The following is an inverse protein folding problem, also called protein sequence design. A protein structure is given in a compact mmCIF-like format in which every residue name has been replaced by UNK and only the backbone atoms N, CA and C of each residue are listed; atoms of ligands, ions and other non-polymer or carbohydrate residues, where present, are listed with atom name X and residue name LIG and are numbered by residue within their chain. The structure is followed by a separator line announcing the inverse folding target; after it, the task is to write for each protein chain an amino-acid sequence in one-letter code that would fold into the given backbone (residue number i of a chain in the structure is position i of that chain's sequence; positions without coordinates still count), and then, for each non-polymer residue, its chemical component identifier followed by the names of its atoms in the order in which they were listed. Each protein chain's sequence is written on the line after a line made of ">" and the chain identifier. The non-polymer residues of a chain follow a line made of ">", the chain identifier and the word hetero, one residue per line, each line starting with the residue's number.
data_IF_976447732757
#
_entry.id   IF_976447732757
#
_cell.length_a   1.000
_cell.length_b   1.000
_cell.length_c   1.000
_cell.angle_alpha   90.00
_cell.angle_beta   90.00
_cell.angle_gamma   90.00
#
_symmetry.space_group_name_H-M   'P 1'
#
loop_
_entity.id
_entity.type
_entity.pdbx_description
1 polymer ?
#
# COMPACT_ATOMS: atom_id res chain seq x y z
N UNK A 1 -14.92 -9.71 24.62
CA UNK A 1 -15.04 -10.76 23.54
C UNK A 1 -13.30 -10.74 22.83
N UNK A 2 -12.42 -11.16 23.13
CA UNK A 2 -10.98 -10.26 22.22
C UNK A 2 -10.98 -11.32 20.83
N UNK A 3 -12.13 -12.01 20.85
CA UNK A 3 -12.38 -12.70 19.20
C UNK A 3 -13.41 -11.90 18.66
N UNK A 4 -13.90 -11.02 18.83
CA UNK A 4 -14.93 -9.89 18.62
C UNK A 4 -13.99 -9.14 17.26
N UNK A 5 -14.07 -9.39 16.18
CA UNK A 5 -13.69 -8.55 14.98
C UNK A 5 -14.22 -6.95 14.52
N UNK A 6 -15.73 -7.13 15.41
CA UNK A 6 -16.18 -5.77 14.64
C UNK A 6 -15.84 -4.83 15.73
N UNK A 7 -15.30 -4.84 17.09
CA UNK A 7 -14.57 -4.10 17.90
C UNK A 7 -13.27 -3.33 17.52
N UNK A 8 -12.49 -3.84 16.64
CA UNK A 8 -10.79 -2.97 16.19
C UNK A 8 -11.38 -2.64 14.87
N UNK A 9 -12.67 -3.05 13.88
CA UNK A 9 -12.77 -2.53 12.93
C UNK A 9 -13.64 -1.12 13.42
N UNK A 10 -14.91 -0.89 14.56
CA UNK A 10 -15.32 -0.01 14.34
C UNK A 10 -14.35 1.32 15.12
N UNK A 11 -12.95 1.09 15.62
CA UNK A 11 -12.44 1.66 16.32
C UNK A 11 -11.73 2.48 14.71
N UNK A 12 -11.33 1.26 14.10
CA UNK A 12 -10.62 1.88 12.62
C UNK A 12 -10.99 2.74 11.97
N UNK A 13 -12.67 2.37 12.13
CA UNK A 13 -13.73 3.42 10.91
C UNK A 13 -13.63 4.53 11.77
N UNK A 14 -13.73 4.77 12.92
CA UNK A 14 -14.10 5.98 14.02
C UNK A 14 -12.71 7.16 13.63
N UNK A 15 -11.18 6.33 14.01
CA UNK A 15 -10.34 7.05 13.32
C UNK A 15 -10.35 6.94 11.89
N UNK A 16 -10.56 6.91 11.09
CA UNK A 16 -10.85 7.02 9.99
C UNK A 16 -11.98 8.55 8.83
N UNK A 17 -12.98 8.12 9.50
CA UNK A 17 -13.99 8.79 9.33
C UNK A 17 -14.29 10.36 10.38
N UNK A 18 -13.85 10.29 11.91
CA UNK A 18 -14.51 11.33 12.76
C UNK A 18 -12.90 11.92 12.76
N UNK A 19 -11.32 11.29 13.14
CA UNK A 19 -10.58 11.49 13.38
C UNK A 19 -9.18 11.99 11.77
N UNK A 20 -9.75 11.46 10.93
CA UNK A 20 -8.22 11.34 9.81
C UNK A 20 -7.11 10.89 9.81
N UNK A 21 -7.51 10.26 11.22
CA UNK A 21 -6.03 9.48 11.52
C UNK A 21 -5.71 7.83 10.40
N UNK A 22 -5.30 7.82 9.56
CA UNK A 22 -5.01 7.05 8.64
C UNK A 22 -3.86 5.91 9.29
N UNK A 23 -3.16 6.07 10.39
CA UNK A 23 -2.60 5.31 11.26
C UNK A 23 -2.93 4.39 12.02
N UNK A 24 -3.66 5.19 13.23
CA UNK A 24 -4.20 4.26 13.81
C UNK A 24 -5.72 4.07 13.27
N UNK A 25 -6.21 4.50 12.15
CA UNK A 25 -7.12 3.45 11.43
C UNK A 25 -6.58 2.19 10.52
N UNK A 26 -5.62 2.33 10.72
CA UNK A 26 -4.89 1.20 9.73
C UNK A 26 -4.37 -0.16 10.79
N UNK A 27 -3.83 0.73 12.11
CA UNK A 27 -3.47 -0.40 12.78
C UNK A 27 -4.67 -0.87 13.37
N UNK A 28 -5.81 -0.82 13.49
CA UNK A 28 -7.12 -0.85 14.31
C UNK A 28 -7.26 -1.67 13.30
N UNK A 29 -7.59 -1.49 12.37
CA UNK A 29 -8.46 -2.28 10.96
C UNK A 29 -7.64 -3.63 10.39
N UNK A 30 -6.28 -3.85 10.53
CA UNK A 30 -5.34 -4.83 10.55
C UNK A 30 -5.49 -5.51 11.86
N UNK A 31 -5.88 -5.11 13.01
CA UNK A 31 -6.27 -5.90 14.22
C UNK A 31 -7.51 -6.96 13.58
N UNK A 32 -8.39 -5.87 13.11
CA UNK A 32 -9.87 -6.49 13.27
C UNK A 32 -9.28 -7.65 11.47
N UNK A 33 -8.65 -7.16 10.87
CA UNK A 33 -8.25 -8.91 9.78
C UNK A 33 -8.25 -9.61 9.86
N UNK A 34 -6.80 -9.91 11.15
CA UNK A 34 -6.29 -10.92 11.25
C UNK A 34 -7.20 -12.10 12.33
N UNK A 35 -8.15 -11.59 12.81
CA UNK A 35 -9.35 -12.05 13.24
C UNK A 35 -10.13 -13.21 12.81
N UNK A 36 -10.06 -14.25 12.93
CA UNK A 36 -10.55 -15.23 12.01
C UNK A 36 -12.60 -14.86 12.34
N UNK A 37 -12.91 -15.52 10.95
CA UNK A 37 -14.45 -14.83 10.39
C UNK A 37 -14.48 -13.16 10.18
N UNK A 38 -13.11 -12.34 10.81
CA UNK A 38 -13.86 -11.63 9.83
C UNK A 38 -14.01 -11.34 8.59
N UNK A 39 -14.77 -10.61 8.17
CA UNK A 39 -15.19 -10.18 6.51
C UNK A 39 -13.95 -9.73 5.54
N UNK A 40 -14.08 -10.25 4.23
CA UNK A 40 -12.78 -10.26 4.11
C UNK A 40 -12.79 -8.43 3.45
N UNK A 41 -14.07 -7.95 3.13
CA UNK A 41 -13.78 -6.53 2.79
C UNK A 41 -13.08 -5.79 3.96
N UNK A 42 -12.67 -6.14 5.51
CA UNK A 42 -11.88 -5.38 6.08
C UNK A 42 -10.66 -6.05 6.04
N UNK A 43 -10.35 -7.09 5.05
CA UNK A 43 -8.69 -7.52 5.04
C UNK A 43 -8.37 -5.89 3.85
N UNK A 44 -9.44 -5.92 2.87
CA UNK A 44 -9.28 -5.02 1.80
C UNK A 44 -8.92 -3.94 2.11
N UNK A 45 -10.21 -3.09 3.16
CA UNK A 45 -9.82 -1.88 4.08
C UNK A 45 -8.66 -1.51 4.60
N UNK A 46 -8.08 -2.32 5.38
CA UNK A 46 -6.75 -2.81 6.29
C UNK A 46 -5.53 -2.37 5.14
N UNK A 47 -5.27 -3.26 4.03
CA UNK A 47 -4.10 -2.97 2.82
C UNK A 47 -4.42 -1.39 2.25
N UNK A 48 -5.48 -0.74 2.12
CA UNK A 48 -6.20 0.71 1.41
C UNK A 48 -6.13 1.56 2.64
N UNK A 49 -6.12 1.32 3.58
CA UNK A 49 -5.87 2.47 5.07
C UNK A 49 -4.06 2.42 5.00
N UNK A 50 -3.41 1.65 5.21
CA UNK A 50 -2.01 1.00 5.31
C UNK A 50 -1.23 1.94 4.28
N UNK A 51 -1.77 1.76 3.14
CA UNK A 51 -1.12 2.63 2.29
C UNK A 51 -1.31 3.89 1.98
N UNK A 52 -2.97 4.29 2.23
CA UNK A 52 -2.60 5.94 2.71
C UNK A 52 -2.41 6.16 3.66
N UNK A 53 -1.84 5.10 4.38
CA UNK A 53 -0.81 5.80 5.87
C UNK A 53 0.60 5.77 5.91
N UNK A 54 1.30 5.98 4.02
CA UNK A 54 2.57 6.02 3.44
C UNK A 54 3.19 4.66 4.39
N UNK A 55 2.63 3.37 4.26
CA UNK A 55 3.14 2.37 4.97
C UNK A 55 2.38 0.92 4.10
N UNK A 56 2.79 0.98 3.01
CA UNK A 56 2.72 -0.07 2.03
C UNK A 56 3.39 -1.51 2.44
N UNK A 57 4.56 -1.32 2.47
CA UNK A 57 5.42 -2.98 2.90
C UNK A 57 4.23 -3.38 4.06
N UNK A 58 4.20 -2.49 4.92
CA UNK A 58 2.87 -3.14 6.01
C UNK A 58 1.72 -4.14 5.25
N UNK A 59 0.79 -3.01 4.30
CA UNK A 59 0.09 -4.15 3.53
C UNK A 59 0.01 -5.35 2.92
N UNK A 60 1.30 -5.64 2.20
CA UNK A 60 2.05 -6.20 1.80
C UNK A 60 2.56 -7.43 2.93
N UNK A 61 2.83 -7.16 4.09
CA UNK A 61 3.38 -8.09 5.21
C UNK A 61 1.83 -8.94 5.47
N UNK A 62 0.38 -7.86 5.95
CA UNK A 62 -0.82 -7.92 6.07
C UNK A 62 -1.17 -8.82 5.47
N UNK A 63 -1.26 -8.53 3.96
CA UNK A 63 -1.77 -9.94 2.57
C UNK A 63 -1.24 -11.30 2.71
N UNK A 64 0.30 -11.08 2.61
CA UNK A 64 1.01 -12.45 2.20
C UNK A 64 0.75 -13.00 4.05
N UNK A 65 0.30 -12.56 5.29
CA UNK A 65 -0.04 -13.13 6.02
C UNK A 65 -1.46 -13.94 5.93
N UNK A 66 -1.95 -13.53 5.71
CA UNK A 66 -3.68 -13.65 5.13
C UNK A 66 -3.58 -14.76 4.36
N UNK A 67 -2.95 -14.19 3.54
CA UNK A 67 -2.83 -15.38 2.36
C UNK A 67 -2.46 -16.53 2.61
N UNK A 68 -1.24 -16.67 3.57
CA UNK A 68 -0.24 -17.80 3.71
C UNK A 68 -1.51 -19.03 4.83
N UNK A 69 -2.49 -18.36 5.78
CA UNK A 69 -3.01 -18.61 6.90
C UNK A 69 -4.53 -19.01 6.08
N UNK A 70 -4.81 -18.84 5.05
CA UNK A 70 -6.20 -19.07 4.69
C UNK A 70 -5.66 -20.45 3.75
N UNK A 71 -7.14 -21.57 3.98
CA UNK A 71 -7.35 -22.58 3.34
C UNK A 71 -8.53 -21.94 2.29
N UNK A 72 -9.24 -21.53 1.95
CA UNK A 72 -10.11 -21.06 0.80
C UNK A 72 -9.05 -20.34 -0.30
N UNK A 73 -9.36 -21.38 -1.32
CA UNK A 73 -8.78 -20.96 -2.69
C UNK A 73 -9.67 -19.85 -3.43
N UNK A 74 -10.87 -19.50 -3.26
CA UNK A 74 -11.21 -18.39 -3.74
C UNK A 74 -10.83 -17.18 -3.15
N UNK A 75 -10.60 -17.23 -1.79
CA UNK A 75 -9.96 -16.13 -1.01
C UNK A 75 -8.49 -16.40 -0.91
N UNK A 76 -7.66 -17.08 -1.26
CA UNK A 76 -6.70 -16.97 -1.67
C UNK A 76 -6.19 -16.08 -3.13
N UNK A 77 -6.89 -16.50 -4.60
CA UNK A 77 -6.60 -15.83 -5.23
C UNK A 77 -7.23 -14.35 -5.38
N UNK A 78 -8.24 -13.85 -5.02
CA UNK A 78 -8.75 -12.65 -4.39
C UNK A 78 -7.22 -11.71 -3.43
N UNK A 79 -6.43 -12.58 -2.55
CA UNK A 79 -6.05 -11.63 -1.89
C UNK A 79 -4.31 -11.62 -2.59
N UNK A 80 -3.75 -12.88 -3.51
CA UNK A 80 -2.97 -13.10 -4.59
C UNK A 80 -2.49 -11.53 -5.22
N UNK A 81 -4.04 -11.36 -5.79
CA UNK A 81 -4.27 -10.51 -6.79
C UNK A 81 -3.65 -8.98 -5.84
N UNK A 82 -4.32 -8.95 -4.90
CA UNK A 82 -4.26 -7.38 -3.68
C UNK A 82 -2.93 -7.16 -3.12
N UNK A 83 -2.45 -8.92 -2.81
CA UNK A 83 -0.67 -8.68 -2.86
C UNK A 83 0.30 -8.38 -3.97
N UNK A 84 -0.25 -8.75 -4.79
CA UNK A 84 0.45 -7.95 -6.38
C UNK A 84 0.29 -5.87 -6.25
N UNK A 85 -1.28 -6.08 -6.15
CA UNK A 85 -1.36 -4.57 -6.23
C UNK A 85 -0.68 -3.99 -4.74
N UNK A 86 -0.52 -4.21 -3.76
CA UNK A 86 0.27 -3.69 -2.55
C UNK A 86 1.78 -3.78 -2.87
N UNK A 87 2.07 -5.03 -3.39
CA UNK A 87 3.76 -4.77 -3.83
C UNK A 87 3.82 -3.60 -5.09
N UNK A 88 3.29 -3.23 -5.54
CA UNK A 88 3.22 -1.92 -6.70
C UNK A 88 3.49 -0.82 -6.01
N UNK A 89 2.43 -0.70 -4.93
CA UNK A 89 2.63 0.25 -4.13
C UNK A 89 3.48 0.67 -3.31
N UNK A 90 4.30 -0.24 -3.07
CA UNK A 90 5.61 -0.34 -2.46
C UNK A 90 6.75 -0.25 -3.06
N UNK A 91 6.88 -0.88 -4.18
CA UNK A 91 7.73 -0.66 -5.25
C UNK A 91 8.05 1.34 -5.77
N UNK A 92 6.48 1.68 -5.84
CA UNK A 92 6.23 2.95 -6.26
C UNK A 92 7.03 3.89 -5.06
N UNK A 93 6.30 3.28 -4.13
CA UNK A 93 7.08 4.06 -2.90
C UNK A 93 8.18 4.01 -2.84
N UNK A 94 9.46 3.22 -2.99
CA UNK A 94 10.87 2.65 -3.10
C UNK A 94 11.35 3.68 -4.39
N UNK A 95 10.56 3.56 -5.60
CA UNK A 95 11.30 4.50 -6.42
C UNK A 95 11.08 6.47 -5.97
N UNK A 96 9.88 6.95 -5.68
CA UNK A 96 9.52 7.98 -5.04
C UNK A 96 10.36 8.13 -3.94
N UNK A 97 10.95 7.73 -3.17
CA UNK A 97 11.77 8.18 -1.86
C UNK A 97 13.21 8.08 -3.00
N UNK A 98 13.38 7.23 -3.49
CA UNK A 98 15.03 7.41 -3.60
C UNK A 98 15.32 8.58 -4.90
N UNK A 99 13.87 8.92 -5.90
CA UNK A 99 14.10 9.95 -7.06
C UNK A 99 14.11 10.96 -5.75
N UNK A 100 13.20 11.42 -4.72
CA UNK A 100 13.77 12.72 -3.51
C UNK A 100 15.05 12.60 -3.00
N UNK A 101 15.95 11.44 -2.91
CA UNK A 101 17.08 11.22 -2.50
C UNK A 101 18.38 11.88 -3.40
N UNK A 102 18.17 11.27 -4.95
CA UNK A 102 18.25 11.60 -6.02
C UNK A 102 18.99 12.89 -6.28
N UNK A 103 17.24 13.92 -6.25
CA UNK A 103 17.09 14.72 -6.31
C UNK A 103 17.62 16.30 -5.22
N UNK A 104 17.56 15.31 -3.84
CA UNK A 104 18.39 16.21 -2.97
C UNK A 104 20.01 16.29 -3.25
N UNK A 105 20.55 15.20 -3.39
CA UNK A 105 22.12 15.10 -3.89
C UNK A 105 22.36 15.34 -5.07
N UNK A 106 21.70 15.40 -6.23
CA UNK A 106 22.57 16.13 -7.30
C UNK A 106 21.19 17.19 -8.14
N UNK A 107 20.95 17.89 -7.00
CA UNK A 107 19.84 19.38 -7.65
C UNK A 107 18.86 19.25 -8.61
N UNK A 108 18.64 17.69 -9.25
CA UNK A 108 18.08 17.01 -10.65
C UNK A 108 17.51 16.08 -10.44
N UNK A 109 16.16 15.29 -10.80
CA UNK A 109 15.77 14.24 -10.87
C UNK A 109 16.96 13.31 -11.59
N UNK A 110 16.64 12.12 -11.79
CA UNK A 110 17.60 11.51 -12.37
C UNK A 110 16.55 10.96 -13.94
N UNK A 111 17.57 11.34 -15.54
CA UNK A 111 16.70 10.96 -16.49
C UNK A 111 16.14 9.52 -16.58
N UNK A 112 16.63 8.77 -15.66
CA UNK A 112 16.55 7.16 -15.72
C UNK A 112 16.43 6.36 -15.00
N UNK A 113 15.60 5.71 -14.48
CA UNK A 113 15.20 5.17 -12.93
C UNK A 113 16.61 4.10 -13.01
N UNK A 114 17.39 3.74 -14.03
CA UNK A 114 18.38 3.19 -13.95
C UNK A 114 19.95 3.93 -12.87
N UNK A 115 19.51 5.16 -12.90
CA UNK A 115 20.99 6.29 -12.52
C UNK A 115 20.49 6.00 -10.88
N UNK A 116 19.20 5.50 -10.04
CA UNK A 116 19.01 5.53 -8.90
C UNK A 116 19.83 4.05 -8.55
N UNK A 117 20.41 3.02 -9.34
CA UNK A 117 21.05 2.14 -8.83
C UNK A 117 22.51 2.79 -8.71
N UNK A 118 22.89 3.73 -10.12
CA UNK A 118 23.96 4.08 -10.36
C UNK A 118 24.82 4.49 -9.09
N UNK A 119 23.72 5.19 -8.69
CA UNK A 119 23.88 6.44 -7.70
C UNK A 119 24.06 5.17 -6.09
N UNK A 120 23.91 4.01 -6.37
CA UNK A 120 23.59 3.20 -5.26
C UNK A 120 22.26 3.75 -3.70
N UNK A 121 21.18 4.37 -4.63
CA UNK A 121 20.14 4.45 -3.98
C UNK A 121 19.21 3.78 -3.71
N UNK A 122 19.24 2.66 -5.01
CA UNK A 122 18.95 1.15 -5.11
C UNK A 122 19.81 0.29 -5.41
N UNK A 123 19.72 -1.22 -4.96
CA UNK A 123 20.71 -2.19 -5.36
C UNK A 123 20.25 -2.70 -5.98
N UNK A 124 18.80 -2.62 -6.83
CA UNK A 124 18.33 -2.86 -8.00
C UNK A 124 16.88 -2.30 -8.34
N UNK A 125 16.51 -2.40 -9.72
CA UNK A 125 14.90 -2.04 -10.03
C UNK A 125 14.21 -2.96 -9.49
N UNK A 126 13.25 -2.84 -8.85
CA UNK A 126 11.74 -3.78 -8.47
C UNK A 126 10.85 -4.24 -9.72
N UNK A 127 10.84 -5.18 -9.97
CA UNK A 127 10.42 -6.44 -11.28
C UNK A 127 8.58 -6.07 -10.67
N UNK A 128 8.22 -5.09 -11.97
CA UNK A 128 6.04 -5.17 -11.82
C UNK A 128 5.64 -6.32 -11.48
N UNK A 129 4.99 -6.23 -10.32
CA UNK A 129 4.77 -8.19 -10.19
C UNK A 129 3.51 -8.35 -11.07
N UNK A 130 2.77 -7.82 -11.93
CA UNK A 130 2.12 -8.39 -12.89
C UNK A 130 2.72 -8.87 -14.26
N UNK A 131 4.22 -9.20 -14.01
CA UNK A 131 4.83 -9.14 -15.80
C UNK A 131 5.39 -7.92 -16.43
N UNK A 132 4.67 -6.49 -16.03
CA UNK A 132 4.36 -5.41 -16.91
C UNK A 132 6.04 -4.78 -16.70
N UNK A 133 5.85 -3.24 -16.67
CA UNK A 133 7.18 -2.92 -16.24
C UNK A 133 6.63 -0.95 -15.23
N UNK A 134 7.96 -0.42 -15.37
CA UNK A 134 7.40 0.86 -14.46
C UNK A 134 7.99 1.89 -15.34
N UNK A 135 7.05 2.65 -15.43
CA UNK A 135 6.83 4.08 -16.27
C UNK A 135 7.63 5.08 -15.51
N UNK A 136 8.42 6.06 -15.76
CA UNK A 136 8.55 6.93 -15.24
C UNK A 136 9.18 8.36 -16.37
N UNK A 137 8.61 9.48 -15.42
CA UNK A 137 8.65 10.83 -16.35
C UNK A 137 9.55 11.45 -15.58
N UNK A 138 10.51 11.74 -16.11
CA UNK A 138 11.94 12.42 -15.62
C UNK A 138 11.50 14.26 -15.38
N UNK A 139 10.63 14.75 -16.82
CA UNK A 139 10.59 15.88 -16.30
C UNK A 139 9.51 16.32 -14.54
N UNK A 140 8.78 15.57 -14.83
CA UNK A 140 7.62 15.71 -13.38
C UNK A 140 8.12 15.07 -12.15
N UNK A 141 9.09 13.47 -12.18
CA UNK A 141 9.92 12.53 -11.14
C UNK A 141 8.46 11.55 -10.98
N UNK A 142 6.90 11.66 -11.80
CA UNK A 142 6.30 10.77 -11.67
C UNK A 142 6.82 9.09 -11.71
N UNK A 143 6.37 8.59 -11.12
CA UNK A 143 6.42 6.78 -11.56
C UNK A 143 5.15 6.27 -11.58
N UNK A 144 4.82 4.93 -12.51
CA UNK A 144 3.61 4.14 -12.45
C UNK A 144 3.74 2.73 -13.18
N UNK A 145 2.92 2.06 -12.54
CA UNK A 145 3.23 0.71 -13.12
C UNK A 145 2.14 0.78 -14.61
N UNK A 146 2.36 -0.37 -15.10
CA UNK A 146 2.26 -0.38 -16.66
C UNK A 146 0.71 -1.36 -16.72
N UNK A 147 0.84 -2.22 -15.41
CA UNK A 147 -0.40 -2.93 -15.63
C UNK A 147 -1.52 -2.31 -14.50
N UNK A 148 -1.28 -1.88 -13.40
CA UNK A 148 -2.18 -1.08 -12.57
C UNK A 148 -2.17 0.78 -12.42
N UNK A 149 -3.87 0.80 -13.14
CA UNK A 149 -4.27 1.99 -13.28
C UNK A 149 -4.51 2.58 -12.05
N UNK A 150 -4.93 2.30 -11.06
CA UNK A 150 -5.75 3.16 -9.78
C UNK A 150 -4.71 2.26 -8.92
N UNK A 151 -4.48 3.46 -7.92
CA UNK A 151 -3.61 3.42 -6.50
C UNK A 151 -4.32 2.72 -5.60
N UNK A 152 -3.75 1.70 -4.92
CA UNK A 152 -4.68 1.02 -3.76
C UNK A 152 -4.60 1.99 -2.54
N UNK A 153 -5.62 2.83 -2.49
CA UNK A 153 -5.49 4.13 -1.86
C UNK A 153 -7.06 4.39 -1.06
N UNK A 154 -7.14 4.75 -0.05
CA UNK A 154 -8.12 5.26 0.33
C UNK A 154 -9.27 6.02 -0.36
N UNK A 155 -10.16 6.25 -1.36
CA UNK A 155 -10.84 6.86 -1.77
C UNK A 155 -12.26 7.83 -1.48
N UNK A 156 -12.45 7.13 0.03
CA UNK A 156 -13.70 7.71 0.48
C UNK A 156 -13.49 9.05 1.50
N UNK A 157 -14.47 9.82 1.47
CA UNK A 157 -13.82 11.15 1.95
C UNK A 157 -14.52 11.22 3.14
N UNK A 158 -13.91 11.75 4.08
CA UNK A 158 -13.74 12.15 5.48
C UNK A 158 -14.68 13.11 6.03
N UNK A 159 -15.09 13.05 7.06
CA UNK A 159 -16.28 14.26 7.71
C UNK A 159 -15.77 15.39 8.26
N UNK A 160 -14.40 15.58 7.87
CA UNK A 160 -13.66 16.90 7.77
C UNK A 160 -13.23 18.06 7.09
N UNK A 161 -13.58 17.05 6.12
CA UNK A 161 -13.39 17.76 4.41
C UNK A 161 -14.47 18.36 4.29
N UNK A 162 -15.45 18.88 4.75
CA UNK A 162 -16.94 19.84 4.94
C UNK A 162 -16.05 21.19 4.61
N UNK A 163 -14.91 21.66 4.81
CA UNK A 163 -14.73 23.12 4.87
C UNK A 163 -14.46 23.57 3.52
#
# INVERSE_FOLDING_TARGET
>A
NPQEWRLPFLLGFNLYFELGDNHKAAEAMTLAARIPGAPEIITRLAAKLLVSAKSPQQAVELLAKIYEDTSDENVKRLLEQRLREAIVERDLAVFENAIERFQAQHSQRPARLDQLVQAGLLRELPQEPFGGHYHYNAETGEVRSSEVKERMRMTLRKRGQYQ
#
